data_IF_931239589406
#
_entry.id   IF_931239589406
#
_cell.length_a   1.000
_cell.length_b   1.000
_cell.length_c   1.000
_cell.angle_alpha   90.00
_cell.angle_beta   90.00
_cell.angle_gamma   90.00
#
_symmetry.space_group_name_H-M   'P 1'
#
loop_
_entity.id
_entity.type
_entity.pdbx_description
1 polymer ?
#
# COMPACT_ATOMS: atom_id res chain seq x y z
N UNK A 1 -19.45 45.38 18.02
CA UNK A 1 -18.74 44.13 18.17
C UNK A 1 -18.00 43.89 19.19
N UNK A 2 -18.23 42.65 19.45
CA UNK A 2 -17.73 42.42 20.92
C UNK A 2 -16.51 41.91 20.67
N UNK A 3 -15.40 43.16 21.35
CA UNK A 3 -14.08 42.19 21.29
C UNK A 3 -13.74 41.46 22.28
N UNK A 4 -14.24 40.10 22.05
CA UNK A 4 -13.56 39.34 23.30
C UNK A 4 -12.13 39.04 23.11
N UNK A 5 -11.53 39.48 24.70
CA UNK A 5 -10.40 39.84 25.11
C UNK A 5 -9.89 37.68 25.24
N UNK A 6 -10.44 37.14 25.47
CA UNK A 6 -10.59 35.56 25.44
C UNK A 6 -9.95 35.32 24.59
N UNK A 7 -8.93 33.91 24.47
CA UNK A 7 -8.19 33.61 23.41
C UNK A 7 -9.35 32.39 22.90
N UNK A 8 -10.44 31.83 23.77
CA UNK A 8 -10.96 30.67 23.59
C UNK A 8 -12.48 30.85 24.55
N UNK A 9 -13.60 30.71 23.80
CA UNK A 9 -14.59 30.55 24.77
C UNK A 9 -14.94 29.94 25.49
N UNK A 10 -15.93 30.17 26.57
CA UNK A 10 -15.73 29.20 27.88
C UNK A 10 -17.16 28.67 27.75
N UNK A 11 -17.01 27.18 27.25
CA UNK A 11 -17.74 26.32 27.04
C UNK A 11 -17.88 25.51 28.34
N UNK A 12 -19.27 25.21 28.49
CA UNK A 12 -19.85 24.22 29.55
C UNK A 12 -19.58 22.74 28.64
N UNK A 13 -19.61 21.65 29.37
CA UNK A 13 -19.69 20.60 28.51
C UNK A 13 -20.58 19.69 29.49
N UNK A 14 -21.60 18.80 28.12
CA UNK A 14 -22.71 17.74 29.09
C UNK A 14 -22.33 16.11 28.76
N UNK A 15 -22.68 15.61 29.28
CA UNK A 15 -22.83 14.32 28.73
C UNK A 15 -23.97 13.40 28.03
N UNK A 16 -24.76 14.41 27.69
CA UNK A 16 -26.16 14.71 27.12
C UNK A 16 -26.75 14.32 26.01
N UNK A 17 -26.19 14.18 25.08
CA UNK A 17 -25.53 14.52 23.69
C UNK A 17 -26.29 12.87 23.42
N UNK A 18 -27.28 12.66 23.10
CA UNK A 18 -28.29 12.15 22.18
C UNK A 18 -28.07 12.23 20.01
N UNK A 19 -27.80 10.16 19.69
CA UNK A 19 -27.48 10.14 18.42
C UNK A 19 -26.50 10.85 17.76
N UNK A 20 -25.62 11.20 18.15
CA UNK A 20 -23.91 11.60 18.19
C UNK A 20 -23.11 10.52 17.41
N UNK A 21 -23.08 10.71 16.47
CA UNK A 21 -21.84 9.95 15.41
C UNK A 21 -20.13 10.63 15.17
N UNK A 22 -19.41 10.00 15.84
CA UNK A 22 -18.15 11.13 15.76
C UNK A 22 -17.54 9.91 14.61
N UNK A 23 -17.04 10.28 13.59
CA UNK A 23 -15.82 9.88 12.57
C UNK A 23 -16.97 9.38 11.79
N UNK A 24 -18.29 10.01 11.70
CA UNK A 24 -19.22 9.54 10.34
C UNK A 24 -19.17 9.39 9.11
N UNK A 25 -17.93 10.05 9.08
CA UNK A 25 -17.49 10.14 7.94
C UNK A 25 -16.61 8.39 6.92
N UNK A 26 -16.51 7.99 8.14
CA UNK A 26 -15.89 6.22 7.84
C UNK A 26 -17.09 5.55 7.16
N UNK A 27 -18.33 5.93 7.11
CA UNK A 27 -19.05 5.40 6.38
C UNK A 27 -19.19 5.36 4.99
N UNK A 28 -18.28 5.74 4.39
CA UNK A 28 -17.39 6.03 3.19
C UNK A 28 -16.91 4.49 3.45
N UNK A 29 -16.14 4.00 3.92
CA UNK A 29 -15.42 2.60 3.87
C UNK A 29 -16.35 1.71 4.08
N UNK A 30 -17.48 1.45 4.68
CA UNK A 30 -18.51 0.42 5.11
C UNK A 30 -19.13 0.19 3.83
N UNK A 31 -19.89 1.52 2.96
CA UNK A 31 -20.09 1.89 1.98
C UNK A 31 -19.52 1.18 0.61
N UNK A 32 -18.04 1.14 0.42
CA UNK A 32 -17.18 0.38 -0.49
C UNK A 32 -16.80 -0.88 -0.20
N UNK A 33 -17.02 -1.40 1.28
CA UNK A 33 -17.19 -2.57 1.76
C UNK A 33 -18.80 -3.63 0.77
N UNK A 34 -19.82 -2.72 1.05
CA UNK A 34 -21.05 -3.24 0.30
C UNK A 34 -20.39 -3.51 -1.27
N UNK A 35 -20.27 -1.82 -2.18
CA UNK A 35 -20.35 -1.60 -3.37
C UNK A 35 -19.20 -2.63 -4.15
N UNK A 36 -18.09 -2.72 -4.04
CA UNK A 36 -17.33 -3.95 -3.90
C UNK A 36 -17.18 -5.25 -3.71
N UNK A 37 -18.40 -5.66 -3.03
CA UNK A 37 -19.00 -6.82 -2.95
C UNK A 37 -17.21 -7.94 -1.45
N UNK A 38 -16.66 -7.05 -0.79
CA UNK A 38 -15.63 -7.68 -0.32
C UNK A 38 -16.67 -8.58 1.12
N UNK A 39 -17.61 -8.10 1.21
CA UNK A 39 -18.43 -8.27 2.56
C UNK A 39 -18.82 -10.10 2.18
N UNK A 40 -19.16 -9.75 1.07
CA UNK A 40 -19.49 -11.40 0.39
C UNK A 40 -18.41 -12.15 -0.23
N UNK A 41 -17.36 -11.62 -0.68
CA UNK A 41 -16.49 -12.67 -0.87
C UNK A 41 -15.55 -12.92 0.58
N UNK A 42 -15.49 -12.34 1.43
CA UNK A 42 -14.43 -12.60 2.75
C UNK A 42 -15.49 -13.70 3.54
N UNK A 43 -17.01 -13.15 3.42
CA UNK A 43 -17.90 -14.51 4.23
C UNK A 43 -17.77 -15.69 3.48
N UNK A 44 -17.48 -15.86 2.47
CA UNK A 44 -17.60 -17.44 1.40
C UNK A 44 -16.23 -17.84 1.66
N UNK A 45 -15.14 -17.24 1.30
CA UNK A 45 -13.69 -17.50 1.76
C UNK A 45 -13.56 -18.34 2.99
N UNK A 46 -13.97 -17.37 4.00
CA UNK A 46 -13.70 -17.92 5.70
C UNK A 46 -15.12 -18.87 5.92
N UNK A 47 -15.93 -18.98 4.84
CA UNK A 47 -17.22 -20.08 5.88
C UNK A 47 -16.37 -21.71 6.25
N UNK A 48 -15.30 -21.96 6.01
CA UNK A 48 -14.82 -22.95 6.88
C UNK A 48 -14.24 -23.28 8.37
N UNK A 49 -14.21 -21.65 8.30
CA UNK A 49 -13.77 -21.85 9.75
C UNK A 49 -15.37 -20.82 10.63
N UNK A 50 -16.46 -21.28 9.86
CA UNK A 50 -17.76 -20.56 10.76
C UNK A 50 -18.06 -21.83 11.72
N UNK A 51 -18.41 -21.51 12.54
CA UNK A 51 -18.56 -22.18 13.76
C UNK A 51 -20.14 -22.79 13.84
N UNK A 52 -20.78 -23.75 13.94
CA UNK A 52 -22.58 -23.90 13.98
C UNK A 52 -22.94 -22.69 14.83
N UNK A 53 -24.33 -22.17 14.72
CA UNK A 53 -24.53 -20.95 15.32
C UNK A 53 -23.83 -20.28 16.00
N UNK A 54 -22.86 -19.53 14.92
CA UNK A 54 -22.08 -18.15 14.93
C UNK A 54 -22.64 -17.14 14.75
N UNK A 55 -23.11 -16.04 16.34
CA UNK A 55 -23.54 -15.22 15.71
C UNK A 55 -22.87 -14.08 14.87
N UNK A 56 -21.58 -14.07 14.64
CA UNK A 56 -20.88 -13.36 14.09
C UNK A 56 -20.04 -14.25 12.83
N UNK A 57 -20.63 -13.57 11.35
CA UNK A 57 -19.81 -14.33 10.20
C UNK A 57 -18.89 -13.72 9.82
N UNK A 58 -17.33 -14.84 9.57
CA UNK A 58 -15.91 -14.63 10.21
C UNK A 58 -15.16 -13.31 9.25
N UNK A 59 -16.29 -13.45 7.93
CA UNK A 59 -15.55 -12.90 6.78
C UNK A 59 -16.31 -10.84 7.46
N UNK A 60 -17.31 -10.69 8.18
CA UNK A 60 -17.02 -9.45 9.19
C UNK A 60 -16.54 -9.47 10.06
N UNK A 61 -16.26 -10.41 11.04
CA UNK A 61 -15.36 -10.47 12.06
C UNK A 61 -13.72 -9.99 11.00
N UNK A 62 -13.47 -9.52 9.78
CA UNK A 62 -12.13 -9.58 9.74
C UNK A 62 -12.21 -8.40 8.80
N UNK A 63 -13.13 -7.81 8.08
CA UNK A 63 -13.19 -6.33 7.48
C UNK A 63 -13.89 -5.32 8.67
N UNK A 64 -14.61 -5.92 9.76
CA UNK A 64 -14.96 -4.61 10.67
C UNK A 64 -13.50 -4.28 11.08
N UNK A 65 -11.81 -5.37 11.92
CA UNK A 65 -10.67 -4.92 11.47
C UNK A 65 -10.18 -3.71 10.84
N UNK A 66 -10.59 -4.56 9.76
CA UNK A 66 -10.18 -3.07 8.41
C UNK A 66 -10.31 -2.08 8.10
N UNK A 67 -11.46 -1.33 8.70
CA UNK A 67 -12.36 -0.11 8.33
C UNK A 67 -11.54 0.21 9.82
N UNK A 68 -11.75 -0.38 11.52
CA UNK A 68 -11.16 0.05 12.25
C UNK A 68 -9.96 0.61 12.35
N UNK A 69 -9.12 -0.15 11.25
CA UNK A 69 -7.34 0.33 11.12
C UNK A 69 -7.25 1.49 10.26
N UNK A 70 -8.19 1.93 9.29
CA UNK A 70 -8.49 2.21 8.61
C UNK A 70 -8.76 4.00 9.40
N UNK A 71 -10.20 3.72 10.22
CA UNK A 71 -10.29 4.62 11.23
C UNK A 71 -9.13 5.33 12.03
N UNK A 72 -8.52 4.70 12.28
CA UNK A 72 -7.27 5.62 13.34
C UNK A 72 -6.89 4.37 14.16
N UNK A 73 -7.30 2.81 14.40
CA UNK A 73 -6.75 1.87 15.42
C UNK A 73 -5.70 0.93 14.68
N UNK A 74 -4.78 0.70 15.33
CA UNK A 74 -3.72 0.30 15.57
C UNK A 74 -3.82 -1.55 16.53
N UNK A 75 -4.74 -1.72 17.08
CA UNK A 75 -4.90 -2.80 18.09
C UNK A 75 -6.22 -3.35 17.53
N UNK A 76 -6.23 -4.58 18.25
CA UNK A 76 -8.24 -5.39 18.47
C UNK A 76 -8.93 -4.65 19.16
N UNK A 77 -8.49 -4.11 20.08
CA UNK A 77 -9.33 -3.30 21.40
C UNK A 77 -9.49 -1.83 20.22
N UNK A 78 -9.36 -1.37 19.26
CA UNK A 78 -10.19 0.03 18.75
C UNK A 78 -11.00 -0.68 18.14
N UNK A 79 -11.68 -1.77 17.88
CA UNK A 79 -12.86 -2.30 17.04
C UNK A 79 -14.01 -1.49 17.81
N UNK A 80 -13.91 -1.11 19.26
CA UNK A 80 -14.64 -0.49 20.18
C UNK A 80 -15.45 0.77 19.36
N UNK A 81 -14.35 1.55 18.84
CA UNK A 81 -14.52 2.76 18.20
C UNK A 81 -15.91 2.63 17.03
N UNK A 82 -16.00 1.49 16.34
CA UNK A 82 -17.24 0.96 15.51
C UNK A 82 -18.09 0.30 16.40
N UNK A 83 -17.80 -0.75 17.31
CA UNK A 83 -18.60 -1.45 17.72
C UNK A 83 -19.87 -0.64 18.91
N UNK A 84 -19.53 0.53 19.27
CA UNK A 84 -20.07 1.16 19.74
C UNK A 84 -21.62 2.10 18.81
N UNK A 85 -21.36 1.98 17.55
CA UNK A 85 -22.10 2.94 16.74
C UNK A 85 -22.86 1.85 15.78
N UNK A 86 -23.86 0.63 16.74
CA UNK A 86 -24.49 -0.03 15.66
C UNK A 86 -25.92 0.17 14.53
N UNK A 87 -25.83 1.10 14.77
CA UNK A 87 -26.42 1.68 14.52
C UNK A 87 -26.54 2.35 12.69
N UNK A 88 -24.75 2.88 12.75
CA UNK A 88 -23.86 2.99 11.37
C UNK A 88 -23.16 1.62 11.07
N UNK A 89 -22.50 1.18 12.23
CA UNK A 89 -21.55 0.05 12.00
C UNK A 89 -22.44 -1.84 11.81
N UNK A 90 -23.33 -1.50 12.23
CA UNK A 90 -24.54 -3.08 12.49
C UNK A 90 -23.86 -3.44 13.59
N UNK A 91 -24.01 -5.05 13.47
CA UNK A 91 -23.11 -5.72 14.88
C UNK A 91 -22.09 -5.97 14.40
N UNK A 92 -21.39 -5.99 15.51
CA UNK A 92 -19.21 -6.10 15.29
C UNK A 92 -19.25 -6.73 16.69
N UNK A 93 -18.80 -7.71 16.58
CA UNK A 93 -17.53 -8.58 17.21
C UNK A 93 -17.03 -7.77 18.32
N UNK A 94 -17.23 -8.33 19.40
CA UNK A 94 -15.86 -7.80 20.72
C UNK A 94 -14.99 -8.60 20.56
N UNK A 95 -13.90 -7.66 21.45
CA UNK A 95 -12.41 -7.84 21.02
C UNK A 95 -12.03 -9.72 21.33
N UNK A 96 -12.51 -10.21 22.06
CA UNK A 96 -12.63 -11.37 22.36
C UNK A 96 -12.98 -12.68 21.47
N UNK A 97 -13.87 -12.19 20.73
CA UNK A 97 -14.47 -13.07 19.87
C UNK A 97 -13.12 -12.82 18.19
N UNK A 98 -13.17 -11.36 18.17
CA UNK A 98 -12.20 -10.90 17.16
C UNK A 98 -11.16 -12.47 17.51
N UNK A 99 -10.34 -11.91 18.46
CA UNK A 99 -9.31 -12.56 18.72
C UNK A 99 -9.11 -14.18 18.98
N UNK A 100 -10.39 -14.89 19.40
CA UNK A 100 -10.81 -16.41 19.30
C UNK A 100 -10.80 -16.24 17.65
N UNK A 101 -11.33 -15.69 16.50
CA UNK A 101 -11.34 -16.08 15.14
C UNK A 101 -9.71 -16.13 15.12
N UNK A 102 -9.05 -14.89 15.13
CA UNK A 102 -7.50 -15.04 14.85
C UNK A 102 -6.62 -15.91 15.42
N UNK A 103 -7.14 -16.58 16.30
CA UNK A 103 -6.33 -17.40 17.00
C UNK A 103 -7.03 -19.15 16.08
N UNK A 104 -7.97 -19.27 16.05
CA UNK A 104 -8.54 -19.96 14.90
C UNK A 104 -7.91 -19.95 13.53
N UNK A 105 -8.04 -19.12 12.90
CA UNK A 105 -7.31 -18.61 11.58
C UNK A 105 -5.79 -18.72 11.42
N UNK A 106 -5.21 -18.82 12.57
CA UNK A 106 -3.28 -18.76 12.62
C UNK A 106 -3.30 -20.28 12.51
N UNK A 107 -4.29 -21.29 13.17
CA UNK A 107 -3.81 -22.78 13.61
C UNK A 107 -3.49 -23.23 12.00
N UNK A 108 -4.10 -22.80 10.74
CA UNK A 108 -3.92 -23.06 9.38
C UNK A 108 -3.78 -21.81 8.61
N UNK A 109 -2.12 -21.46 9.01
CA UNK A 109 -1.83 -20.04 8.60
C UNK A 109 -1.70 -20.18 6.96
N UNK A 110 -1.22 -21.04 6.40
CA UNK A 110 -1.34 -20.76 4.88
C UNK A 110 -2.53 -21.55 4.41
N UNK A 111 -3.58 -22.06 4.49
CA UNK A 111 -4.84 -21.92 4.10
C UNK A 111 -6.24 -20.39 4.30
N UNK A 112 -5.71 -19.80 5.33
CA UNK A 112 -6.22 -18.97 6.11
C UNK A 112 -5.70 -17.60 4.98
N UNK A 113 -4.55 -17.72 5.01
CA UNK A 113 -3.65 -16.43 4.38
C UNK A 113 -4.17 -16.46 2.75
N UNK A 114 -3.90 -17.72 1.66
CA UNK A 114 -4.82 -18.19 0.66
C UNK A 114 -6.34 -17.52 0.50
N UNK A 115 -6.81 -18.33 1.35
CA UNK A 115 -8.54 -17.74 1.08
C UNK A 115 -8.39 -16.37 1.28
N UNK A 116 -7.97 -15.30 2.02
CA UNK A 116 -8.25 -13.81 2.57
C UNK A 116 -7.53 -13.03 1.03
N UNK A 117 -6.19 -13.81 1.10
CA UNK A 117 -6.06 -13.22 -0.33
C UNK A 117 -6.61 -13.59 -2.16
N UNK A 118 -7.44 -15.14 -1.83
CA UNK A 118 -8.42 -15.01 -2.93
C UNK A 118 -9.57 -14.24 -2.43
N UNK A 119 -10.52 -13.83 -1.61
CA UNK A 119 -11.02 -12.84 -1.40
C UNK A 119 -10.79 -11.31 -1.96
N UNK A 120 -9.35 -10.79 -1.68
CA UNK A 120 -9.38 -9.91 -1.84
C UNK A 120 -9.04 -9.12 -3.64
N UNK A 121 -8.34 -10.66 -4.09
CA UNK A 121 -7.95 -10.37 -5.53
C UNK A 121 -9.42 -10.78 -6.37
N UNK A 122 -10.77 -11.34 -6.06
CA UNK A 122 -12.08 -11.61 -6.47
C UNK A 122 -12.85 -9.65 -6.39
N UNK A 123 -12.57 -9.20 -5.30
CA UNK A 123 -13.10 -8.00 -4.60
C UNK A 123 -12.39 -7.22 -5.63
N UNK A 124 -10.77 -7.08 -5.63
CA UNK A 124 -10.28 -6.30 -6.64
C UNK A 124 -10.57 -5.66 -8.36
N UNK A 125 -10.48 -7.69 -8.34
CA UNK A 125 -11.35 -7.81 -9.97
C UNK A 125 -12.77 -6.48 -10.05
N UNK A 126 -13.80 -6.42 -9.18
CA UNK A 126 -14.98 -6.05 -9.39
C UNK A 126 -14.35 -4.71 -8.89
N UNK A 127 -13.82 -3.69 -8.12
CA UNK A 127 -13.56 -2.64 -8.14
C UNK A 127 -12.85 -2.22 -9.39
N UNK A 128 -12.02 -2.79 -9.99
CA UNK A 128 -10.98 -2.08 -11.26
C UNK A 128 -12.30 -2.41 -12.15
N UNK A 129 -13.04 -3.54 -12.54
CA UNK A 129 -14.47 -3.20 -13.58
C UNK A 129 -15.34 -1.97 -12.84
N UNK A 130 -15.58 -1.54 -12.17
CA UNK A 130 -16.55 -0.70 -11.25
C UNK A 130 -15.56 0.87 -11.91
N UNK A 131 -14.25 1.06 -11.64
CA UNK A 131 -13.40 1.81 -11.75
C UNK A 131 -13.20 2.50 -13.14
N UNK A 132 -13.60 1.55 -14.20
CA UNK A 132 -13.29 1.34 -15.59
C UNK A 132 -11.75 1.95 -15.79
N UNK A 133 -11.89 3.24 -16.48
CA UNK A 133 -10.64 4.39 -17.10
C UNK A 133 -10.03 4.68 -15.71
N UNK A 134 -10.44 4.69 -14.37
CA UNK A 134 -9.96 5.15 -13.28
C UNK A 134 -8.96 3.52 -12.64
N UNK A 135 -9.50 2.57 -13.26
CA UNK A 135 -8.41 1.60 -12.41
C UNK A 135 -6.86 1.23 -12.88
N UNK A 136 -6.28 1.00 -12.18
CA UNK A 136 -4.62 0.99 -12.92
C UNK A 136 -4.13 -0.16 -13.73
N UNK A 137 -4.72 -0.91 -14.12
CA UNK A 137 -4.88 -1.89 -15.26
C UNK A 137 -5.58 -0.93 -16.73
N UNK A 138 -6.27 -0.03 -16.42
CA UNK A 138 -6.74 0.58 -17.95
C UNK A 138 -5.36 0.87 -18.29
N UNK A 139 -5.55 0.32 -20.26
CA UNK A 139 -4.84 0.40 -21.22
C UNK A 139 -2.98 0.22 -20.99
N UNK A 140 -2.91 -0.79 -20.12
CA UNK A 140 -1.82 -1.43 -19.59
C UNK A 140 -1.24 -1.98 -20.93
N UNK A 141 -0.29 -1.60 -21.45
CA UNK A 141 0.80 -2.35 -22.48
C UNK A 141 2.39 -2.22 -21.78
N UNK A 142 2.98 -2.80 -23.36
CA UNK A 142 5.19 -2.49 -22.66
C UNK A 142 5.40 -1.75 -22.74
N UNK A 143 4.29 -0.32 -23.04
CA UNK A 143 4.98 1.08 -23.30
C UNK A 143 4.30 1.52 -21.69
N UNK A 144 3.27 1.02 -21.28
CA UNK A 144 2.52 2.04 -20.16
C UNK A 144 2.20 0.59 -19.08
N UNK A 145 3.27 0.27 -18.53
CA UNK A 145 2.74 -1.02 -17.50
C UNK A 145 2.28 -1.32 -16.15
N UNK A 146 1.42 -1.68 -16.25
CA UNK A 146 1.29 -1.94 -13.99
C UNK A 146 2.85 -1.97 -13.58
N UNK A 147 2.81 -1.15 -12.73
CA UNK A 147 4.06 -0.76 -11.94
C UNK A 147 3.69 -2.14 -10.70
N UNK A 148 4.26 -2.97 -9.98
CA UNK A 148 4.27 -3.66 -8.76
C UNK A 148 5.53 -2.71 -8.27
N UNK A 149 5.82 -2.12 -6.96
CA UNK A 149 6.67 -1.77 -6.48
C UNK A 149 7.14 -2.66 -4.76
N UNK A 150 8.45 -3.39 -4.88
CA UNK A 150 8.74 -4.18 -4.12
C UNK A 150 9.79 -3.33 -2.69
N UNK A 151 9.25 -3.26 -1.24
CA UNK A 151 10.10 -2.79 -0.42
C UNK A 151 9.96 -3.90 1.10
N UNK A 152 10.95 -3.66 1.69
CA UNK A 152 11.29 -4.07 3.11
C UNK A 152 10.82 -3.10 3.95
N UNK A 153 10.49 -2.84 4.96
CA UNK A 153 10.41 -2.30 6.08
C UNK A 153 11.01 -2.93 7.83
N UNK A 154 11.25 -2.01 8.68
CA UNK A 154 11.36 -2.70 9.94
C UNK A 154 10.04 -2.14 10.45
N UNK A 155 9.46 -3.40 11.55
CA UNK A 155 8.62 -2.90 12.31
C UNK A 155 9.48 -3.19 13.74
N UNK A 156 9.38 -2.34 14.94
CA UNK A 156 9.19 -2.56 16.05
C UNK A 156 8.60 -3.38 16.95
N UNK A 157 9.47 -4.15 17.59
CA UNK A 157 8.46 -4.58 18.37
C UNK A 157 9.00 -4.35 20.17
N UNK A 158 7.43 -3.93 20.79
CA UNK A 158 7.87 -3.28 22.03
C UNK A 158 7.92 -4.50 23.18
N UNK A 159 7.44 -5.61 22.88
CA UNK A 159 7.63 -7.11 23.76
C UNK A 159 8.23 -8.25 23.21
N UNK A 160 7.95 -9.03 24.10
CA UNK A 160 8.23 -10.19 23.85
C UNK A 160 7.39 -10.85 23.28
N UNK A 161 7.68 -11.52 21.13
CA UNK A 161 6.92 -11.88 20.43
C UNK A 161 7.69 -13.09 19.20
N UNK A 162 7.05 -13.99 19.02
CA UNK A 162 7.00 -14.95 18.82
C UNK A 162 7.91 -14.68 17.02
N UNK A 163 9.14 -14.75 17.10
CA UNK A 163 9.76 -14.83 15.97
C UNK A 163 10.59 -13.36 15.50
N UNK A 164 10.25 -12.00 16.87
CA UNK A 164 10.89 -10.97 16.66
C UNK A 164 12.25 -11.54 17.39
N UNK A 165 12.85 -10.86 16.24
CA UNK A 165 14.64 -11.27 16.49
C UNK A 165 15.36 -9.38 16.24
N UNK A 166 16.26 -9.32 16.47
CA UNK A 166 17.47 -8.41 16.40
C UNK A 166 17.23 -8.04 15.09
N UNK A 167 17.70 -6.90 14.59
CA UNK A 167 17.35 -6.50 13.09
C UNK A 167 18.93 -5.44 12.59
N UNK A 168 19.57 -5.36 11.16
CA UNK A 168 20.74 -5.00 10.50
C UNK A 168 20.54 -3.60 11.33
N UNK A 169 19.69 -2.56 11.80
CA UNK A 169 19.92 -1.16 12.18
C UNK A 169 20.28 -1.37 14.05
N UNK A 170 20.22 -3.00 14.46
CA UNK A 170 20.15 -2.74 16.41
C UNK A 170 18.78 -2.74 16.66
N UNK A 171 17.91 -2.58 16.21
CA UNK A 171 16.43 -2.43 16.62
C UNK A 171 16.31 -4.41 16.54
N UNK A 172 15.17 -4.11 17.52
CA UNK A 172 13.98 -5.71 18.00
C UNK A 172 12.83 -5.62 16.96
N UNK A 173 12.36 -6.86 16.35
CA UNK A 173 11.43 -6.67 15.72
C UNK A 173 11.04 -7.88 14.81
N UNK A 174 10.52 -6.98 13.58
CA UNK A 174 10.08 -8.24 12.51
C UNK A 174 10.46 -6.99 11.07
N UNK A 175 10.63 -7.55 10.15
CA UNK A 175 11.30 -6.89 8.75
C UNK A 175 10.03 -7.49 7.49
N UNK A 176 9.22 -7.16 7.57
CA UNK A 176 8.16 -7.49 6.24
C UNK A 176 8.37 -7.02 5.47
N UNK A 177 8.28 -8.16 4.18
CA UNK A 177 8.49 -7.50 3.07
C UNK A 177 7.19 -7.28 2.36
N UNK A 178 7.00 -5.67 1.53
CA UNK A 178 5.86 -6.09 0.91
C UNK A 178 5.78 -5.12 -0.42
N UNK A 179 4.72 -5.77 -1.28
CA UNK A 179 4.58 -5.59 -2.63
C UNK A 179 3.23 -4.67 -3.07
N UNK A 180 3.46 -3.06 -3.49
CA UNK A 180 2.39 -2.64 -3.62
C UNK A 180 2.38 -2.33 -5.14
N UNK A 181 0.76 -2.27 -5.51
CA UNK A 181 0.64 -1.95 -7.01
C UNK A 181 0.27 -0.55 -6.71
N UNK A 182 1.00 -0.01 -7.99
CA UNK A 182 0.91 1.87 -8.10
C UNK A 182 -0.26 1.88 -9.16
N UNK A 183 -1.27 2.94 -8.42
CA UNK A 183 -1.95 3.70 -9.53
C UNK A 183 -1.38 4.93 -9.94
N UNK A 184 -0.23 5.44 -10.08
CA UNK A 184 0.41 6.39 -10.81
C UNK A 184 0.39 7.84 -10.51
N UNK A 185 0.70 8.82 -11.23
CA UNK A 185 0.32 10.13 -10.54
C UNK A 185 -0.83 10.28 -10.05
N UNK A 186 -2.01 10.13 -10.48
CA UNK A 186 -3.36 10.74 -10.06
C UNK A 186 -3.76 9.58 -9.20
N UNK A 187 -3.60 8.86 -8.37
CA UNK A 187 -3.96 7.87 -7.12
C UNK A 187 -2.62 6.98 -6.73
N UNK A 188 -3.08 6.63 -5.41
CA UNK A 188 -2.59 6.04 -4.06
C UNK A 188 -1.50 4.37 -4.19
N UNK A 189 -2.02 3.32 -4.05
CA UNK A 189 -1.87 2.25 -4.50
C UNK A 189 -2.50 1.32 -2.95
N UNK A 190 -2.36 0.36 -3.91
CA UNK A 190 -3.40 -1.04 -2.95
C UNK A 190 -1.94 -1.97 -2.77
N UNK A 191 -2.01 -3.03 -1.16
CA UNK A 191 -1.23 -3.74 -0.95
C UNK A 191 -1.58 -5.50 -1.94
N UNK A 192 -0.71 -5.38 -3.20
CA UNK A 192 -0.32 -6.67 -3.67
C UNK A 192 -0.21 -7.60 -2.42
N UNK A 193 0.45 -7.78 -1.89
CA UNK A 193 0.91 -8.55 -0.80
C UNK A 193 1.92 -8.03 0.28
N UNK A 194 1.93 -8.62 1.95
CA UNK A 194 2.68 -8.06 2.64
C UNK A 194 3.12 -9.60 3.59
N UNK A 195 4.35 -10.09 3.01
CA UNK A 195 4.95 -11.37 3.55
C UNK A 195 5.50 -10.84 5.23
N UNK A 196 4.88 -11.26 5.84
CA UNK A 196 5.71 -11.35 7.59
C UNK A 196 6.94 -11.82 7.54
N UNK A 197 8.38 -11.35 8.02
CA UNK A 197 9.23 -12.04 8.33
C UNK A 197 10.02 -11.23 9.69
N UNK A 198 10.71 -12.55 10.22
CA UNK A 198 11.77 -12.34 11.10
C UNK A 198 12.52 -10.81 10.86
N UNK A 199 12.93 -10.16 12.42
CA UNK A 199 13.67 -9.21 12.17
C UNK A 199 15.39 -9.27 11.64
N UNK A 200 14.92 -10.85 11.69
CA UNK A 200 16.72 -10.94 11.15
C UNK A 200 16.53 -11.43 10.12
N UNK A 201 16.02 -11.46 9.36
CA UNK A 201 15.49 -11.82 7.48
C UNK A 201 16.51 -11.09 6.77
N UNK A 202 17.14 -11.39 5.85
CA UNK A 202 18.04 -10.79 5.22
C UNK A 202 17.03 -9.72 4.08
N UNK A 203 17.47 -8.44 3.49
CA UNK A 203 17.39 -7.76 3.19
C UNK A 203 17.45 -8.56 1.06
N UNK A 204 18.06 -9.06 1.04
CA UNK A 204 18.21 -9.60 -0.27
C UNK A 204 18.14 -10.95 -0.73
N UNK A 205 17.35 -11.65 0.40
CA UNK A 205 16.81 -12.85 -0.42
C UNK A 205 16.04 -12.98 -1.19
N UNK A 206 16.53 -13.74 -2.38
CA UNK A 206 15.73 -13.79 -3.53
C UNK A 206 14.69 -14.76 -3.57
N UNK A 207 14.31 -15.84 -2.49
CA UNK A 207 13.33 -16.79 -2.58
C UNK A 207 11.96 -15.76 -1.80
N UNK A 208 12.36 -14.90 -0.85
CA UNK A 208 11.17 -13.93 -0.64
C UNK A 208 10.55 -12.65 -1.17
N UNK A 209 11.72 -12.42 -2.54
CA UNK A 209 11.38 -11.73 -3.58
C UNK A 209 10.94 -12.12 -4.87
N UNK A 210 10.83 -13.63 -4.68
CA UNK A 210 10.04 -14.41 -5.78
C UNK A 210 8.53 -14.56 -5.09
N UNK A 211 8.70 -15.09 -3.58
CA UNK A 211 7.39 -15.31 -2.78
C UNK A 211 6.42 -14.46 -3.01
N UNK A 212 6.84 -12.66 -2.89
CA UNK A 212 5.87 -11.63 -2.40
C UNK A 212 6.07 -11.14 -3.71
N UNK A 213 6.73 -11.68 -4.87
CA UNK A 213 6.24 -10.98 -6.35
C UNK A 213 5.15 -11.74 -6.62
N UNK A 214 4.76 -13.43 -6.61
CA UNK A 214 4.57 -14.57 -6.88
C UNK A 214 2.69 -13.60 -6.30
N UNK A 215 3.01 -13.96 -4.98
CA UNK A 215 1.83 -13.53 -4.10
C UNK A 215 1.19 -12.13 -4.70
N UNK A 216 1.84 -11.27 -5.39
CA UNK A 216 1.50 -9.93 -5.73
C UNK A 216 0.82 -9.91 -7.42
N UNK A 217 1.37 -10.92 -7.76
CA UNK A 217 0.66 -11.00 -8.98
C UNK A 217 -0.49 -11.65 -9.62
N UNK A 218 -0.70 -12.94 -8.26
CA UNK A 218 -2.37 -13.13 -8.02
C UNK A 218 -3.18 -12.65 -7.78
N UNK A 219 -2.75 -11.41 -6.90
CA UNK A 219 -3.76 -10.32 -7.10
C UNK A 219 -4.33 -9.52 -8.29
N UNK A 220 -3.72 -9.79 -9.40
CA UNK A 220 -3.87 -8.88 -10.54
C UNK A 220 -4.86 -9.15 -11.07
N UNK A 221 -6.50 -8.79 -11.84
CA UNK A 221 -6.99 -9.51 -12.01
C UNK A 221 -6.58 -10.22 -14.04
N UNK A 222 -7.19 -10.98 -14.68
CA UNK A 222 -7.27 -11.49 -15.81
C UNK A 222 -5.77 -11.76 -16.36
N UNK A 223 -4.77 -11.62 -15.29
CA UNK A 223 -3.23 -12.07 -16.09
C UNK A 223 -2.87 -13.47 -16.18
N UNK A 224 -2.64 -13.79 -17.34
CA UNK A 224 -1.68 -14.61 -17.87
C UNK A 224 -0.81 -15.49 -16.96
N UNK A 225 -0.82 -16.36 -16.80
CA UNK A 225 0.70 -17.34 -16.53
C UNK A 225 1.76 -16.58 -16.35
N UNK A 226 2.06 -16.24 -17.62
CA UNK A 226 3.23 -15.10 -17.52
C UNK A 226 2.50 -13.85 -18.28
N UNK A 227 2.81 -13.06 -17.23
CA UNK A 227 2.52 -11.75 -17.75
C UNK A 227 3.12 -10.89 -18.39
N UNK A 228 4.01 -11.27 -18.58
CA UNK A 228 4.59 -10.43 -20.20
C UNK A 228 4.85 -9.27 -19.74
N UNK A 229 5.29 -7.95 -20.59
CA UNK A 229 6.16 -6.95 -20.38
C UNK A 229 4.67 -5.88 -20.14
N UNK A 230 3.61 -6.53 -20.17
CA UNK A 230 2.58 -5.03 -19.26
C UNK A 230 2.59 -5.07 -17.61
N UNK A 231 3.72 -6.05 -17.11
CA UNK A 231 3.85 -5.53 -15.78
C UNK A 231 5.03 -5.66 -15.25
N UNK A 232 5.65 -4.10 -14.84
CA UNK A 232 6.67 -4.05 -14.38
C UNK A 232 7.22 -4.18 -12.45
N UNK A 233 8.11 -4.80 -12.45
CA UNK A 233 8.11 -4.97 -11.06
C UNK A 233 9.71 -3.87 -10.77
N UNK A 234 10.11 -3.17 -9.93
CA UNK A 234 10.40 -1.93 -8.99
C UNK A 234 11.17 -2.35 -7.84
N UNK A 235 12.56 -2.23 -7.37
CA UNK A 235 12.89 -2.82 -6.29
C UNK A 235 14.23 -2.14 -5.84
N UNK A 236 14.46 -1.45 -4.53
CA UNK A 236 15.69 -0.85 -4.60
C UNK A 236 16.76 -1.98 -5.09
N UNK A 237 18.25 -1.94 -4.68
CA UNK A 237 19.05 -2.58 -4.63
C UNK A 237 19.39 -4.31 -4.13
N UNK A 238 18.42 -4.28 -3.10
CA UNK A 238 18.23 -5.86 -2.24
C UNK A 238 17.70 -6.81 -3.14
N UNK A 239 16.69 -6.29 -4.15
CA UNK A 239 16.15 -7.15 -4.95
C UNK A 239 16.90 -7.97 -6.50
N UNK A 240 18.12 -7.14 -6.75
CA UNK A 240 19.66 -7.53 -7.58
C UNK A 240 20.44 -8.75 -7.39
N UNK A 241 19.60 -9.67 -7.06
CA UNK A 241 19.73 -11.00 -7.15
C UNK A 241 19.74 -11.85 -8.48
N UNK A 242 20.56 -12.91 -8.88
CA UNK A 242 20.68 -13.71 -9.54
C UNK A 242 19.55 -14.44 -9.83
N UNK A 243 19.18 -14.93 -9.28
CA UNK A 243 17.78 -16.06 -9.20
C UNK A 243 16.61 -15.41 -9.25
N UNK A 244 16.98 -14.05 -8.16
CA UNK A 244 15.04 -13.22 -8.92
C UNK A 244 14.90 -12.18 -10.28
N UNK A 245 16.17 -12.43 -10.78
CA UNK A 245 16.03 -11.37 -12.21
C UNK A 245 16.23 -12.73 -13.23
N UNK A 246 16.26 -13.69 -13.02
CA UNK A 246 16.19 -15.05 -13.53
C UNK A 246 15.26 -15.73 -13.84
N UNK A 247 14.20 -15.48 -12.47
CA UNK A 247 12.43 -15.82 -12.22
C UNK A 247 11.68 -14.88 -12.45
N UNK A 248 12.19 -13.62 -12.71
CA UNK A 248 11.54 -12.12 -13.52
C UNK A 248 11.47 -12.46 -15.08
N UNK A 249 12.87 -12.62 -15.82
CA UNK A 249 13.25 -12.82 -16.96
C UNK A 249 12.32 -14.56 -17.48
N UNK A 250 12.39 -15.22 -16.74
CA UNK A 250 11.80 -16.57 -17.16
C UNK A 250 10.23 -15.91 -17.78
N UNK A 251 9.61 -15.27 -16.93
CA UNK A 251 7.98 -14.67 -16.14
C UNK A 251 7.68 -13.50 -17.70
N UNK A 252 8.84 -13.40 -18.52
CA UNK A 252 8.64 -12.38 -19.37
C UNK A 252 8.53 -11.13 -18.99
N UNK A 253 8.32 -10.59 -17.47
CA UNK A 253 7.98 -9.39 -16.65
C UNK A 253 9.00 -8.56 -17.14
N UNK A 254 8.91 -7.30 -16.86
CA UNK A 254 9.45 -6.12 -17.24
C UNK A 254 9.89 -5.89 -15.56
N UNK A 255 11.58 -5.48 -15.45
CA UNK A 255 11.86 -4.76 -14.29
C UNK A 255 12.47 -3.78 -14.29
N UNK A 256 12.82 -3.06 -13.33
CA UNK A 256 13.71 -1.95 -12.83
C UNK A 256 14.06 -1.72 -11.23
N UNK A 257 14.87 -2.55 -11.24
CA UNK A 257 15.57 -3.06 -9.70
C UNK A 257 17.02 -2.24 -9.98
N UNK A 258 17.47 -1.69 -8.33
CA UNK A 258 18.27 -0.66 -8.35
C UNK A 258 19.85 -1.89 -7.98
N UNK A 259 21.00 -1.64 -8.62
CA UNK A 259 21.97 -1.85 -8.85
C UNK A 259 22.93 -1.44 -7.95
N UNK A 260 24.08 -2.33 -7.17
CA UNK A 260 25.16 -2.02 -6.13
C UNK A 260 26.11 -1.51 -7.12
N UNK A 261 26.79 -0.65 -6.66
CA UNK A 261 27.69 -0.11 -7.44
C UNK A 261 28.91 -0.60 -6.07
N UNK A 262 29.98 -1.19 -6.63
CA UNK A 262 31.58 -1.01 -5.98
C UNK A 262 32.18 -0.20 -6.35
N UNK A 263 33.66 -0.22 -5.64
CA UNK A 263 34.69 1.02 -6.48
C UNK A 263 34.90 0.57 -7.40
N UNK A 264 35.02 -0.42 -7.98
CA UNK A 264 35.51 -0.63 -9.00
C UNK A 264 34.20 -0.16 -10.62
N UNK A 265 33.53 -0.59 -10.21
CA UNK A 265 32.28 0.09 -11.13
C UNK A 265 32.63 2.03 -10.81
N UNK A 266 32.76 2.35 -9.70
CA UNK A 266 33.13 3.65 -9.82
C UNK A 266 34.53 4.09 -10.46
N UNK A 267 35.30 3.43 -10.39
CA UNK A 267 36.32 3.80 -11.52
C UNK A 267 36.24 3.64 -13.02
N UNK A 268 35.31 2.78 -13.43
CA UNK A 268 34.79 2.55 -14.64
C UNK A 268 33.83 3.77 -15.07
N UNK A 269 32.80 3.99 -14.08
CA UNK A 269 31.76 5.41 -14.32
C UNK A 269 32.48 6.35 -14.56
N UNK A 270 34.02 6.85 -13.29
CA UNK A 270 34.65 7.90 -13.71
C UNK A 270 35.54 8.42 -14.85
N UNK A 271 35.69 6.98 -15.94
CA UNK A 271 35.90 7.13 -17.50
C UNK A 271 35.37 7.39 -18.44
N UNK A 272 34.23 7.29 -18.50
CA UNK A 272 33.03 7.01 -19.09
C UNK A 272 33.20 8.66 -19.61
N UNK A 273 33.45 8.82 -21.53
CA UNK A 273 33.48 10.00 -21.90
C UNK A 273 31.95 11.27 -21.87
N UNK A 274 32.39 12.03 -21.67
CA UNK A 274 31.11 13.14 -21.69
C UNK A 274 30.19 12.81 -22.37
N UNK A 275 30.36 12.48 -23.61
CA UNK A 275 29.19 12.38 -24.90
C UNK A 275 28.44 11.07 -24.12
N UNK A 276 28.76 10.12 -23.62
CA UNK A 276 28.16 8.90 -22.80
C UNK A 276 26.77 9.43 -21.95
N UNK A 277 26.96 10.75 -21.31
CA UNK A 277 26.02 11.26 -20.21
C UNK A 277 25.01 12.35 -20.87
N UNK A 278 24.13 11.92 -20.61
CA UNK A 278 22.75 12.97 -21.18
C UNK A 278 22.11 13.58 -19.86
N UNK A 279 21.03 14.65 -20.27
CA UNK A 279 20.74 14.93 -18.98
C UNK A 279 19.46 14.33 -18.81
N UNK A 280 19.51 14.42 -17.45
CA UNK A 280 18.37 13.45 -16.51
C UNK A 280 17.22 14.29 -16.45
N UNK A 281 15.85 13.92 -16.23
CA UNK A 281 14.66 14.14 -15.94
C UNK A 281 14.42 14.72 -14.89
N UNK A 282 14.13 15.95 -14.85
CA UNK A 282 12.58 16.45 -13.40
C UNK A 282 11.60 15.14 -13.22
N UNK A 283 10.63 15.84 -12.37
CA UNK A 283 9.37 14.91 -12.92
C UNK A 283 8.20 15.02 -13.46
N UNK A 284 8.71 16.50 -13.70
CA UNK A 284 7.76 16.93 -15.26
C UNK A 284 8.05 16.67 -16.79
N UNK A 285 9.52 15.98 -16.83
CA UNK A 285 10.30 15.29 -17.68
C UNK A 285 11.06 16.68 -18.71
N UNK A 286 11.32 17.64 -17.55
CA UNK A 286 12.31 18.56 -18.12
C UNK A 286 13.75 18.36 -17.97
N UNK A 287 14.78 18.79 -18.28
CA UNK A 287 16.12 18.29 -18.29
C UNK A 287 16.26 18.87 -16.66
N UNK A 288 17.23 17.81 -15.86
CA UNK A 288 17.37 18.56 -14.53
C UNK A 288 18.86 18.99 -14.93
N UNK A 289 19.04 19.93 -13.89
CA UNK A 289 20.53 20.93 -14.16
C UNK A 289 20.82 20.08 -12.60
N UNK A 290 22.54 19.60 -13.29
CA UNK A 290 22.87 18.96 -11.95
C UNK A 290 23.01 17.37 -11.80
N UNK A 291 22.07 17.04 -12.99
CA UNK A 291 21.63 14.97 -12.46
C UNK A 291 22.08 14.57 -14.34
N UNK A 292 22.81 13.97 -14.56
CA UNK A 292 23.13 13.06 -15.75
C UNK A 292 22.91 11.76 -15.41
N UNK A 293 22.72 10.91 -16.77
CA UNK A 293 22.48 9.73 -16.94
C UNK A 293 23.16 8.97 -18.21
N UNK A 294 23.43 7.49 -17.95
CA UNK A 294 24.65 7.10 -18.85
C UNK A 294 24.46 5.46 -18.88
N UNK A 295 24.46 4.67 -19.85
CA UNK A 295 24.52 3.67 -19.91
C UNK A 295 25.77 2.66 -19.49
N UNK A 296 26.22 1.50 -19.12
CA UNK A 296 26.94 0.90 -18.57
C UNK A 296 26.81 -0.47 -19.23
N UNK A 297 25.91 -1.03 -19.60
CA UNK A 297 25.85 -2.67 -20.27
C UNK A 297 26.91 -2.81 -21.41
N UNK A 298 28.00 -2.18 -22.33
CA UNK A 298 28.47 -2.53 -22.91
C UNK A 298 30.12 -2.25 -22.80
N UNK A 299 29.93 -1.96 -20.94
CA UNK A 299 31.31 -1.57 -20.05
C UNK A 299 32.22 -2.18 -19.18
N UNK A 300 30.46 -2.99 -18.47
CA UNK A 300 30.71 -3.87 -17.48
C UNK A 300 30.43 -4.83 -18.04
N UNK A 301 30.70 -6.01 -17.30
CA UNK A 301 30.31 -7.58 -17.07
C UNK A 301 29.19 -7.60 -16.91
N UNK A 302 28.00 -8.31 -17.63
CA UNK A 302 26.93 -8.64 -17.53
C UNK A 302 26.64 -10.29 -17.70
N UNK A 303 27.48 -10.70 -18.22
CA UNK A 303 27.39 -12.19 -18.82
C UNK A 303 27.09 -13.34 -17.43
N UNK A 304 26.92 -12.96 -16.44
CA UNK A 304 26.35 -13.83 -15.06
C UNK A 304 24.83 -13.44 -14.98
N UNK A 305 24.28 -12.61 -15.66
CA UNK A 305 23.14 -12.08 -15.37
C UNK A 305 21.56 -12.33 -17.10
N UNK A 306 20.83 -11.96 -16.55
CA UNK A 306 19.82 -12.45 -17.69
C UNK A 306 19.74 -11.91 -19.18
N UNK A 307 20.01 -12.41 -20.16
CA UNK A 307 20.15 -12.19 -21.20
C UNK A 307 19.14 -10.89 -21.77
N UNK A 308 19.79 -9.40 -22.10
CA UNK A 308 18.89 -8.52 -22.64
C UNK A 308 18.85 -7.20 -21.39
N UNK A 309 19.68 -7.94 -20.14
CA UNK A 309 19.96 -7.00 -18.92
C UNK A 309 20.91 -5.40 -19.68
N UNK A 310 20.54 -4.57 -19.18
CA UNK A 310 20.79 -3.02 -19.00
C UNK A 310 21.16 -2.65 -17.84
N UNK A 311 22.36 -1.75 -17.48
CA UNK A 311 22.50 -1.40 -16.32
C UNK A 311 22.63 0.42 -16.58
N UNK A 312 21.51 1.14 -16.17
CA UNK A 312 21.64 2.58 -16.59
C UNK A 312 22.51 3.49 -14.80
N UNK A 313 23.36 3.90 -14.99
CA UNK A 313 23.81 4.97 -14.04
C UNK A 313 23.74 6.18 -14.24
N UNK A 314 23.00 6.88 -12.69
CA UNK A 314 22.65 8.38 -12.60
C UNK A 314 23.79 9.07 -11.93
N UNK A 315 24.48 10.13 -12.07
CA UNK A 315 25.23 11.08 -11.57
C UNK A 315 24.11 12.41 -11.05
N UNK A 316 24.74 12.79 -10.11
CA UNK A 316 24.09 14.16 -9.39
C UNK A 316 24.76 14.94 -8.38
N UNK A 317 24.70 16.03 -8.68
CA UNK A 317 25.30 16.80 -7.18
C UNK A 317 24.76 16.83 -6.21
N UNK A 318 25.36 16.35 -5.34
CA UNK A 318 24.81 16.31 -3.77
C UNK A 318 24.34 17.25 -3.19
N UNK A 319 23.18 17.31 -2.88
CA UNK A 319 22.38 18.28 -2.25
C UNK A 319 23.56 19.49 -0.92
N UNK A 320 23.47 20.49 -1.26
CA UNK A 320 24.49 21.26 0.21
C UNK A 320 24.16 20.62 1.48
N UNK A 321 25.18 20.13 2.15
CA UNK A 321 25.24 19.93 3.22
C UNK A 321 24.82 17.85 3.25
N UNK A 322 25.12 17.52 2.12
CA UNK A 322 24.46 16.07 2.11
C UNK A 322 26.13 15.06 2.44
N UNK A 323 26.19 14.47 3.65
CA UNK A 323 27.04 13.35 3.45
C UNK A 323 27.44 12.58 1.90
N UNK A 324 28.54 12.88 1.59
CA UNK A 324 29.28 11.91 0.54
C UNK A 324 29.10 9.97 1.43
N UNK A 325 28.90 9.53 0.06
CA UNK A 325 28.88 8.09 0.57
C UNK A 325 30.00 7.66 -0.30
N UNK A 326 31.03 6.19 0.14
CA UNK A 326 32.15 5.72 -0.32
C UNK A 326 31.56 5.34 -1.64
N UNK A 327 30.52 5.20 -2.38
CA UNK A 327 30.16 5.39 -3.44
C UNK A 327 30.23 6.21 -4.25
N UNK A 328 30.49 7.37 -3.64
CA UNK A 328 30.28 9.02 -3.90
C UNK A 328 32.08 9.29 -4.85
N UNK A 329 31.63 9.40 -6.32
CA UNK A 329 32.81 10.00 -6.85
C UNK A 329 33.45 11.01 -7.68
N UNK A 330 34.41 11.77 -7.56
CA UNK A 330 34.56 13.03 -8.06
C UNK A 330 33.28 14.44 -7.86
N UNK A 331 33.33 14.28 -6.42
CA UNK A 331 32.02 14.75 -6.09
C UNK A 331 30.63 14.65 -6.76
N UNK A 332 30.21 13.77 -7.35
CA UNK A 332 28.60 13.39 -7.54
C UNK A 332 28.41 12.13 -6.89
N UNK A 333 27.01 11.86 -6.60
CA UNK A 333 26.46 11.06 -5.97
C UNK A 333 26.39 10.19 -7.22
N UNK A 334 26.31 9.17 -7.08
CA UNK A 334 26.14 7.91 -7.78
C UNK A 334 24.81 6.42 -7.44
N UNK A 335 24.08 6.77 -8.78
CA UNK A 335 23.22 5.83 -8.15
C UNK A 335 22.72 4.79 -9.43
N UNK A 336 22.77 3.81 -9.91
CA UNK A 336 22.12 2.11 -10.50
C UNK A 336 21.32 1.77 -10.45
N UNK A 337 20.46 0.96 -11.61
CA UNK A 337 19.70 0.05 -11.93
C UNK A 337 19.60 -0.49 -13.01
N UNK A 338 18.98 -1.84 -13.02
CA UNK A 338 19.43 -3.01 -13.78
C UNK A 338 17.70 -2.69 -14.21
N UNK A 339 17.60 -2.75 -15.91
CA UNK A 339 16.46 -3.18 -16.62
C UNK A 339 16.47 -4.07 -17.49
N UNK A 340 15.57 -4.72 -18.06
CA UNK A 340 15.33 -5.58 -19.01
C UNK A 340 14.35 -4.84 -20.41
N UNK A 341 14.14 -3.48 -20.07
CA UNK A 341 13.54 -2.23 -21.33
C UNK A 341 14.33 -1.88 -22.23
N UNK A 342 14.11 -2.77 -23.62
CA UNK A 342 14.93 -2.93 -24.55
C UNK A 342 15.24 -0.98 -25.24
N UNK A 343 13.50 -0.32 -25.18
CA UNK A 343 13.20 1.15 -25.65
C UNK A 343 12.89 2.04 -24.50
N UNK A 344 13.12 2.81 -25.33
CA UNK A 344 13.30 4.59 -24.11
C UNK A 344 14.71 5.09 -23.99
N UNK A 345 13.96 6.49 -24.18
CA UNK A 345 15.49 7.05 -23.25
C UNK A 345 16.03 6.74 -21.89
N UNK A 346 17.63 6.93 -21.86
CA UNK A 346 18.04 6.72 -20.28
C UNK A 346 17.02 7.21 -19.36
N UNK A 347 16.78 8.95 -19.66
CA UNK A 347 16.71 9.52 -18.57
C UNK A 347 14.82 9.47 -18.55
N UNK A 348 14.32 8.96 -19.23
CA UNK A 348 12.79 8.14 -19.37
C UNK A 348 12.87 7.07 -18.41
N UNK A 349 14.01 5.76 -18.35
CA UNK A 349 14.08 4.72 -17.56
C UNK A 349 14.30 4.96 -16.08
N UNK A 350 15.26 6.42 -16.04
CA UNK A 350 15.64 6.47 -14.68
C UNK A 350 14.61 7.10 -14.26
N UNK A 351 14.04 7.86 -14.31
CA UNK A 351 12.73 8.86 -14.24
C UNK A 351 11.77 7.82 -13.29
N UNK A 352 11.50 6.85 -14.70
CA UNK A 352 10.63 5.57 -14.00
C UNK A 352 11.17 4.58 -12.78
N UNK A 353 12.26 4.61 -12.70
CA UNK A 353 13.14 4.09 -11.98
C UNK A 353 12.84 4.62 -10.33
N UNK A 354 13.32 6.03 -10.72
CA UNK A 354 13.33 6.82 -9.36
C UNK A 354 11.69 7.17 -8.80
N UNK A 355 10.53 7.41 -9.72
CA UNK A 355 9.13 6.97 -9.17
C UNK A 355 8.90 5.57 -7.85
N UNK A 356 9.95 5.22 -8.15
CA UNK A 356 9.73 4.18 -6.94
C UNK A 356 9.88 4.65 -5.63
N UNK A 357 10.18 5.63 -5.07
CA UNK A 357 10.42 6.51 -3.91
C UNK A 357 9.00 6.71 -3.13
N UNK A 358 8.31 6.38 -4.61
CA UNK A 358 6.19 6.46 -3.84
C UNK A 358 6.18 4.88 -2.73
N UNK A 359 7.20 3.77 -3.61
CA UNK A 359 6.67 2.90 -2.48
C UNK A 359 6.93 3.05 -0.64
N UNK A 360 8.35 4.27 -0.31
CA UNK A 360 8.62 4.36 0.25
C UNK A 360 6.98 5.39 1.37
N UNK A 361 6.08 6.06 0.58
CA UNK A 361 4.78 6.98 0.61
C UNK A 361 4.27 5.65 0.74
N UNK A 362 3.88 4.50 0.33
CA UNK A 362 2.74 3.51 0.62
C UNK A 362 3.43 2.80 1.74
N UNK A 363 4.60 2.45 2.18
CA UNK A 363 4.92 2.03 3.19
C UNK A 363 4.73 2.96 4.22
N UNK A 364 5.06 4.24 4.21
CA UNK A 364 4.41 4.79 5.62
C UNK A 364 2.55 4.68 5.77
N UNK A 365 2.00 5.11 4.64
CA UNK A 365 0.77 4.56 4.78
C UNK A 365 0.18 3.53 5.25
N UNK A 366 1.11 2.22 4.63
CA UNK A 366 0.77 1.08 5.65
C UNK A 366 1.26 1.01 7.55
N UNK A 367 2.26 1.79 7.66
CA UNK A 367 2.21 1.83 9.00
C UNK A 367 1.27 2.52 9.52
N UNK A 368 0.83 3.60 8.68
CA UNK A 368 -0.66 4.57 9.31
C UNK A 368 -1.63 3.39 9.61
N UNK A 369 -1.92 2.41 8.77
CA UNK A 369 -2.74 1.37 9.16
C UNK A 369 -2.82 0.07 9.45
N UNK A 370 -1.73 -0.05 10.82
CA UNK A 370 -1.68 -0.70 11.23
C UNK A 370 -0.56 -1.66 11.29
N UNK A 371 0.25 -1.56 10.63
CA UNK A 371 1.62 -2.50 9.77
C UNK A 371 2.77 -1.73 11.12
N UNK A 372 2.55 -0.85 11.72
CA UNK A 372 3.59 0.18 12.35
C UNK A 372 3.45 -1.00 13.92
N UNK A 373 2.39 -1.54 14.15
CA UNK A 373 2.14 -2.69 15.84
C UNK A 373 1.80 -4.00 15.31
N UNK A 374 2.57 -4.88 15.49
CA UNK A 374 2.16 -6.28 15.17
C UNK A 374 1.51 -6.52 16.81
N UNK A 375 0.48 -6.60 17.13
CA UNK A 375 -0.07 -6.64 18.66
C UNK A 375 -0.45 -7.93 18.99
N UNK A 376 -0.11 -8.90 18.67
CA UNK A 376 -0.59 -10.45 18.55
C UNK A 376 1.04 -11.02 19.16
N UNK A 377 0.65 -12.30 19.94
CA UNK A 377 2.23 -12.96 20.29
C UNK A 377 2.42 -13.77 19.52
N UNK A 378 1.40 -14.76 18.66
CA UNK A 378 2.10 -15.47 17.91
C UNK A 378 2.78 -14.66 16.74
N UNK A 379 3.33 -15.81 15.91
CA UNK A 379 3.86 -14.62 14.60
C UNK A 379 2.72 -15.57 13.51
N UNK A 380 2.38 -16.50 13.46
CA UNK A 380 1.20 -17.01 12.79
C UNK A 380 -0.59 -16.00 12.85
N UNK A 381 -0.22 -15.39 14.05
CA UNK A 381 -1.67 -14.50 14.42
C UNK A 381 -1.14 -12.75 13.61
N UNK A 382 -0.06 -12.81 13.68
CA UNK A 382 0.82 -11.87 13.39
C UNK A 382 0.79 -11.79 11.83
N UNK A 383 0.77 -13.07 11.37
CA UNK A 383 0.83 -12.98 10.11
C UNK A 383 -0.93 -12.17 9.02
N UNK A 384 -1.60 -13.33 10.33
CA UNK A 384 -2.70 -12.89 10.17
C UNK A 384 -3.78 -11.69 10.18
N UNK A 385 -2.54 -10.84 11.32
CA UNK A 385 -3.00 -9.05 11.06
C UNK A 385 -2.25 -8.56 9.88
N UNK A 386 -1.15 -8.78 9.72
CA UNK A 386 -0.89 -8.35 8.55
C UNK A 386 -1.57 -8.66 7.25
N UNK A 387 -1.92 -9.40 7.00
CA UNK A 387 -3.74 -9.86 5.87
C UNK A 387 -5.07 -8.37 6.32
N UNK A 388 -5.08 -8.15 7.73
CA UNK A 388 -5.87 -7.56 7.81
C UNK A 388 -5.55 -5.96 7.58
N UNK A 389 -4.39 -5.89 8.09
CA UNK A 389 -3.59 -4.19 7.26
C UNK A 389 -3.72 -4.11 6.22
N UNK A 390 -3.26 -5.25 5.02
CA UNK A 390 -3.19 -5.19 3.35
C UNK A 390 -4.83 -5.25 3.15
N UNK A 391 -5.74 -5.49 3.91
CA UNK A 391 -6.94 -5.64 3.10
C UNK A 391 -7.36 -4.17 3.61
N UNK A 392 -6.95 -3.79 4.73
CA UNK A 392 -7.39 -1.68 4.81
C UNK A 392 -6.36 -0.83 4.32
N UNK A 393 -5.54 -1.37 3.58
CA UNK A 393 -4.38 -0.84 2.70
C UNK A 393 -5.90 -0.81 1.16
N UNK A 394 -5.90 -1.75 1.03
CA UNK A 394 -6.44 -1.81 -0.58
C UNK A 394 -7.93 -1.27 -0.28
N UNK A 395 -8.65 -1.60 0.70
CA UNK A 395 -10.02 -0.69 1.45
C UNK A 395 -9.89 0.76 1.33
N UNK A 396 -8.87 1.70 1.65
CA UNK A 396 -8.90 2.44 1.71
C UNK A 396 -8.61 3.25 0.23
N UNK A 397 -7.55 2.13 -0.53
CA UNK A 397 -7.57 3.13 -1.75
C UNK A 397 -8.87 2.35 -3.06
N UNK A 398 -9.26 1.25 -2.26
CA UNK A 398 -10.78 1.51 -3.39
C UNK A 398 -11.55 2.31 -2.82
N UNK A 399 -11.79 2.59 -1.98
CA UNK A 399 -12.79 3.86 -1.21
C UNK A 399 -12.27 5.29 -1.99
N UNK A 400 -10.85 5.34 -2.64
CA UNK A 400 -10.45 6.90 -3.01
C UNK A 400 -10.78 6.66 -4.55
N UNK A 401 -10.86 5.41 -5.05
CA UNK A 401 -11.16 5.27 -6.40
C UNK A 401 -12.18 5.60 -7.03
N UNK A 402 -12.75 4.84 -6.14
CA UNK A 402 -14.87 4.83 -6.10
C UNK A 402 -15.38 6.08 -5.77
N UNK A 403 -15.57 6.39 -4.87
CA UNK A 403 -15.56 7.63 -3.88
C UNK A 403 -15.41 8.92 -4.43
N UNK A 404 -14.16 8.89 -4.20
CA UNK A 404 -13.01 10.15 -4.58
C UNK A 404 -12.79 10.56 -5.89
N UNK A 405 -13.09 9.87 -7.27
CA UNK A 405 -12.77 9.89 -7.96
C UNK A 405 -12.54 11.30 -8.79
N UNK A 406 -11.58 11.97 -9.70
CA UNK A 406 -11.43 13.38 -10.19
C UNK A 406 -11.73 14.18 -8.99
N UNK A 407 -11.57 14.00 -8.04
CA UNK A 407 -11.03 15.11 -6.34
C UNK A 407 -9.39 14.76 -6.37
N UNK A 408 -9.03 15.99 -5.59
CA UNK A 408 -7.93 15.93 -5.05
C UNK A 408 -7.79 15.03 -4.07
N UNK A 409 -8.61 14.75 -3.40
CA UNK A 409 -8.94 13.63 -2.40
C UNK A 409 -8.34 12.04 -2.76
N UNK A 410 -8.54 12.35 -4.08
CA UNK A 410 -8.14 10.94 -4.44
C UNK A 410 -6.79 10.09 -4.59
N UNK A 411 -6.06 11.62 -3.72
CA UNK A 411 -4.29 11.33 -4.00
C UNK A 411 -4.14 11.71 -2.42
N UNK A 412 -5.29 12.20 -1.40
CA UNK A 412 -4.70 12.12 -0.22
C UNK A 412 -4.28 10.95 0.74
N UNK A 413 -3.13 11.37 1.63
CA UNK A 413 -2.66 11.01 2.77
C UNK A 413 -3.74 10.21 3.70
N UNK A 414 -3.92 9.06 4.33
CA UNK A 414 -4.59 8.46 4.85
C UNK A 414 -4.89 9.57 6.35
N UNK A 415 -4.35 10.16 7.02
CA UNK A 415 -3.84 11.41 7.94
C UNK A 415 -4.85 12.51 7.60
N UNK A 416 -5.07 12.81 6.36
CA UNK A 416 -5.67 13.47 5.72
C UNK A 416 -7.07 13.25 5.51
N UNK A 417 -7.51 12.50 5.22
CA UNK A 417 -8.30 11.68 4.63
C UNK A 417 -9.17 11.38 6.18
N UNK A 418 -8.45 10.81 7.34
CA UNK A 418 -9.17 10.72 8.52
C UNK A 418 -9.85 12.29 9.50
N UNK A 419 -8.36 13.37 8.90
CA UNK A 419 -8.67 14.92 9.71
C UNK A 419 -9.84 15.31 8.93
N UNK A 420 -10.27 15.41 7.49
CA UNK A 420 -11.05 15.93 6.90
C UNK A 420 -12.31 15.29 6.29
N UNK A 421 -12.36 13.68 6.13
CA UNK A 421 -13.44 13.38 6.05
C UNK A 421 -13.80 12.08 7.14
N UNK A 422 -13.08 11.47 7.74
CA UNK A 422 -13.60 10.70 8.53
C UNK A 422 -13.87 10.93 9.75
N UNK A 423 -13.28 12.20 10.40
CA UNK A 423 -13.80 13.54 12.01
C UNK A 423 -14.97 13.64 11.57
N UNK A 424 -15.51 14.00 10.41
CA UNK A 424 -16.91 14.95 9.77
C UNK A 424 -17.81 14.19 11.01
N UNK A 425 -18.53 14.79 11.98
CA UNK A 425 -19.51 14.24 12.98
C UNK A 425 -20.66 14.11 12.02
N UNK A 426 -21.72 13.33 12.46
CA UNK A 426 -23.34 13.54 12.30
C UNK A 426 -23.85 12.90 13.13
N UNK A 427 -25.56 13.78 13.44
CA UNK A 427 -26.35 12.99 13.99
C UNK A 427 -27.45 11.83 13.31
N UNK A 428 -27.64 10.93 13.46
CA UNK A 428 -28.73 9.90 13.41
C UNK A 428 -29.85 10.45 13.96
N UNK A 429 -30.92 10.48 12.78
CA UNK A 429 -32.35 10.59 13.00
C UNK A 429 -33.15 9.43 12.27
N UNK A 430 -34.12 9.15 12.93
CA UNK A 430 -34.73 8.29 12.20
C UNK A 430 -35.91 8.45 11.81
N UNK A 431 -36.18 8.28 10.93
CA UNK A 431 -38.11 8.93 10.41
C UNK A 431 -38.38 7.51 9.63
N UNK A 432 -39.64 7.02 10.27
CA UNK A 432 -40.48 6.05 9.70
C UNK A 432 -39.22 4.68 10.02
N UNK A 433 -39.22 3.63 8.76
CA UNK A 433 -38.24 2.59 8.69
C UNK A 433 -36.52 3.02 8.14
N UNK A 434 -36.58 4.18 8.47
CA UNK A 434 -35.34 5.02 7.67
C UNK A 434 -34.06 5.06 8.90
N UNK A 435 -33.06 5.20 8.46
CA UNK A 435 -31.84 5.53 9.24
C UNK A 435 -30.99 6.22 8.63
N UNK A 436 -31.54 7.84 9.00
CA UNK A 436 -30.48 9.10 8.25
C UNK A 436 -29.49 9.37 8.80
N UNK A 437 -28.27 9.69 8.17
CA UNK A 437 -26.90 10.65 8.52
C UNK A 437 -27.29 12.01 8.03
N UNK A 438 -27.26 12.64 9.33
CA UNK A 438 -27.34 14.19 8.63
C UNK A 438 -26.10 14.77 9.47
N UNK A 439 -24.70 14.88 8.79
CA UNK A 439 -23.71 15.29 8.49
C UNK A 439 -23.36 16.91 8.78
N UNK A 440 -22.19 17.72 9.51
CA UNK A 440 -22.24 18.88 9.79
C UNK A 440 -22.18 19.65 8.61
N UNK A 441 -23.21 20.55 8.52
CA UNK A 441 -23.03 20.95 7.03
C UNK A 441 -21.84 22.22 7.15
N UNK A 442 -21.43 22.68 8.03
CA UNK A 442 -20.45 23.75 8.78
C UNK A 442 -18.58 22.67 8.29
N UNK A 443 -18.61 21.46 7.91
CA UNK A 443 -17.81 21.01 7.77
C UNK A 443 -17.18 21.07 7.05
N UNK A 444 -16.13 22.29 6.41
CA UNK A 444 -15.67 22.40 4.68
C UNK A 444 -15.55 20.94 3.92
N UNK A 445 -15.58 20.13 4.38
CA UNK A 445 -15.41 18.97 3.81
C UNK A 445 -16.90 17.94 3.38
N UNK A 446 -18.22 18.68 4.03
CA UNK A 446 -18.77 17.88 4.14
C UNK A 446 -20.18 17.18 2.64
N UNK A 447 -19.20 18.53 1.30
CA UNK A 447 -20.44 18.55 0.55
C UNK A 447 -19.14 16.97 -0.93
N UNK A 448 -18.01 17.11 -0.09
CA UNK A 448 -17.15 15.91 -0.62
C UNK A 448 -17.92 14.95 -0.18
N UNK A 449 -18.03 14.87 0.94
CA UNK A 449 -17.96 13.00 1.39
C UNK A 449 -19.38 12.70 1.18
N UNK A 450 -20.37 14.06 1.05
CA UNK A 450 -21.74 13.17 0.61
C UNK A 450 -21.64 13.06 -0.76
N UNK A 451 -21.34 13.80 -2.14
CA UNK A 451 -20.77 13.33 -3.27
C UNK A 451 -20.35 11.90 -3.67
N UNK A 452 -19.01 11.55 -2.42
CA UNK A 452 -18.46 10.50 -2.57
C UNK A 452 -19.37 9.56 -2.28
N UNK A 453 -20.33 9.15 -1.36
CA UNK A 453 -21.38 8.43 -0.97
C UNK A 453 -22.44 8.01 -1.85
N UNK A 454 -23.17 9.47 -3.10
CA UNK A 454 -23.62 9.61 -3.78
C UNK A 454 -23.02 8.39 -5.17
N UNK A 455 -21.52 8.89 -5.28
CA UNK A 455 -21.11 8.12 -6.30
C UNK A 455 -21.06 6.52 -5.78
N UNK A 456 -20.80 6.26 -4.58
CA UNK A 456 -21.17 4.89 -4.34
C UNK A 456 -22.36 4.20 -4.44
N UNK A 457 -23.52 4.85 -4.41
CA UNK A 457 -24.79 4.50 -4.16
C UNK A 457 -25.04 4.04 -5.56
N UNK A 458 -24.84 4.69 -6.60
CA UNK A 458 -24.70 4.78 -8.16
C UNK A 458 -24.57 3.35 -8.68
N UNK A 459 -23.52 2.94 -7.96
CA UNK A 459 -23.08 1.62 -8.31
C UNK A 459 -23.91 0.30 -7.55
N UNK A 460 -24.38 0.67 -6.47
CA UNK A 460 -25.74 -0.75 -6.57
C UNK A 460 -27.07 -0.37 -6.97
N UNK A 461 -27.53 1.07 -7.68
CA UNK A 461 -28.69 1.03 -8.35
C UNK A 461 -28.63 0.53 -9.67
N UNK A 462 -27.33 0.08 -10.58
CA UNK A 462 -27.16 -0.69 -11.57
C UNK A 462 -26.80 -1.97 -11.67
N UNK A 463 -27.31 -2.49 -10.29
CA UNK A 463 -26.98 -3.93 -10.26
C UNK A 463 -28.42 -4.59 -9.94
#
# INVERSE_FOLDING_TARGET
MNNSTVFYPHIHATGDGENLVSHAGTVLLTRTVEVSGLAAELSTALGPWRTPLARHDPGKIIADPAVAVVAGGDCLADIATIRERPDTFGHVASDPTVSRLISTLAASPAQTLSAIAAARAATRARVWALAGPAAPNHDISATNPLVIDLDATLVTAHSDKQSATGNYKGGYGFHPMAAFIDHGPGGTGEAGTILLRPGNAGSNTAADHITTTRAALAQIPDLPARPGRKILIRTDSAGATHDFLDYLHKQRVSYSIGFGLDARLGDIIDRLPKQAWTPAYTSDREPRDGADVAELTGVIDLSGWPAGMRVIVRREKPHPGAQLRITDSSGWRLTAFATNTTRGQLADLELRHRRRARCEDRIRQGKDCGLLNLPLFSFAQNHVWTAIVALAIDLNAWMQMLALTSTNARTWELKTLRLRLFAIAARIARHARQRRLRFDVRAKYTRLLISGLERLDAFTNTS
#
